data_IF_276853419917
#
_entry.id   IF_276853419917
#
_cell.length_a   1.000
_cell.length_b   1.000
_cell.length_c   1.000
_cell.angle_alpha   90.00
_cell.angle_beta   90.00
_cell.angle_gamma   90.00
#
_symmetry.space_group_name_H-M   'P 1'
#
loop_
_entity.id
_entity.type
_entity.pdbx_description
1 polymer ?
#
# COMPACT_ATOMS: atom_id res chain seq x y z
N UNK A 1 1.35 -21.89 8.97
CA UNK A 1 0.45 -22.30 9.68
C UNK A 1 -0.11 -21.10 10.66
N UNK A 2 0.41 -20.30 11.13
CA UNK A 2 -0.25 -19.39 11.93
C UNK A 2 -1.85 -18.79 11.44
N UNK A 3 -1.87 -18.12 10.57
CA UNK A 3 -3.41 -17.58 9.90
C UNK A 3 -3.60 -18.17 8.84
N UNK A 4 -3.33 -19.73 8.88
CA UNK A 4 -3.74 -20.43 7.56
C UNK A 4 -3.68 -20.51 6.38
N UNK A 5 -4.21 -20.77 5.72
CA UNK A 5 -4.44 -20.33 4.58
C UNK A 5 -5.55 -19.82 3.56
N UNK A 6 -5.20 -19.18 2.50
CA UNK A 6 -6.49 -18.29 1.62
C UNK A 6 -7.76 -19.47 1.52
N UNK A 7 -7.78 -20.69 1.66
CA UNK A 7 -8.67 -21.86 1.49
C UNK A 7 -9.27 -21.53 2.95
N UNK A 8 -8.29 -21.67 4.21
CA UNK A 8 -9.30 -22.16 5.08
C UNK A 8 -8.39 -21.30 6.25
N UNK A 9 -8.52 -19.58 6.29
CA UNK A 9 -8.22 -18.51 7.07
C UNK A 9 -8.40 -19.33 8.81
N UNK A 10 -6.86 -18.80 9.16
CA UNK A 10 -7.36 -19.43 10.88
C UNK A 10 -6.71 -17.75 11.65
N UNK A 11 -7.80 -17.53 12.58
CA UNK A 11 -7.23 -16.08 13.88
C UNK A 11 -6.22 -16.91 14.63
N UNK A 12 -5.28 -16.50 14.33
CA UNK A 12 -3.57 -16.65 15.66
C UNK A 12 -4.56 -16.44 16.53
N UNK A 13 -3.73 -16.93 17.81
CA UNK A 13 -3.48 -16.01 19.62
C UNK A 13 -3.76 -14.89 19.30
N UNK A 14 -4.07 -14.21 20.61
CA UNK A 14 -4.16 -12.92 20.32
C UNK A 14 -4.59 -12.34 19.89
N UNK A 15 -5.09 -12.13 18.48
CA UNK A 15 -6.20 -11.53 17.33
C UNK A 15 -7.62 -11.44 17.46
N UNK A 16 -8.01 -12.25 18.84
CA UNK A 16 -9.52 -12.80 18.11
C UNK A 16 -10.33 -11.49 18.66
N UNK A 17 -9.75 -10.44 19.16
CA UNK A 17 -10.44 -8.87 18.87
C UNK A 17 -10.13 -8.47 17.96
N UNK A 18 -9.22 -8.75 17.38
CA UNK A 18 -9.23 -8.17 15.86
C UNK A 18 -9.44 -8.52 15.06
N UNK A 19 -9.73 -9.82 14.74
CA UNK A 19 -10.41 -10.59 13.38
C UNK A 19 -11.69 -11.40 14.12
N UNK A 20 -12.65 -11.23 13.13
CA UNK A 20 -13.70 -12.19 13.39
C UNK A 20 -13.70 -13.56 12.28
N UNK A 21 -13.43 -15.14 13.04
CA UNK A 21 -13.34 -15.96 12.19
C UNK A 21 -14.40 -16.65 11.47
N UNK A 22 -15.81 -16.30 11.81
CA UNK A 22 -16.73 -16.18 11.34
C UNK A 22 -16.98 -15.75 10.14
N UNK A 23 -16.76 -14.54 10.00
CA UNK A 23 -16.46 -13.19 9.20
C UNK A 23 -15.75 -13.95 8.06
N UNK A 24 -14.05 -14.43 7.97
CA UNK A 24 -13.08 -14.75 7.81
C UNK A 24 -13.57 -16.04 6.52
N UNK A 25 -13.90 -16.48 7.41
CA UNK A 25 -14.63 -17.96 6.85
C UNK A 25 -15.56 -17.62 5.45
N UNK A 26 -16.33 -16.58 5.79
CA UNK A 26 -17.68 -16.42 4.78
C UNK A 26 -16.66 -15.59 3.97
N UNK A 27 -15.56 -14.96 3.79
CA UNK A 27 -15.24 -13.89 2.76
C UNK A 27 -13.75 -15.42 2.10
N UNK A 28 -13.45 -16.21 2.38
CA UNK A 28 -12.59 -16.67 2.21
C UNK A 28 -12.89 -18.30 1.52
N UNK A 29 -11.97 -19.10 0.88
CA UNK A 29 -12.37 -20.25 -0.13
C UNK A 29 -13.06 -20.24 -1.18
N UNK A 30 -13.34 -21.36 -1.86
CA UNK A 30 -13.76 -21.11 -3.19
C UNK A 30 -15.24 -20.59 -3.45
N UNK A 31 -15.81 -20.28 -4.06
CA UNK A 31 -17.13 -19.21 -4.57
C UNK A 31 -18.20 -20.18 -4.20
N UNK A 32 -19.06 -20.10 -3.40
CA UNK A 32 -20.15 -21.19 -3.16
C UNK A 32 -21.23 -20.58 -2.92
N UNK A 33 -22.04 -20.81 -3.29
CA UNK A 33 -23.96 -20.66 -2.90
C UNK A 33 -24.23 -21.76 -1.72
N UNK A 34 -24.65 -21.26 -0.79
CA UNK A 34 -25.17 -22.81 0.39
C UNK A 34 -26.61 -22.14 -0.31
N UNK A 35 -27.90 -22.87 -0.37
CA UNK A 35 -29.13 -23.05 -0.88
C UNK A 35 -30.01 -22.16 -0.23
N UNK A 36 -31.10 -21.37 -0.42
CA UNK A 36 -31.77 -20.52 0.39
C UNK A 36 -31.39 -18.96 0.41
N UNK A 37 -30.82 -19.17 -0.25
CA UNK A 37 -30.45 -17.45 -1.09
C UNK A 37 -30.06 -16.52 -0.48
N UNK A 38 -28.95 -16.50 1.04
CA UNK A 38 -28.64 -15.34 1.44
C UNK A 38 -26.93 -15.56 2.01
N UNK A 39 -26.09 -16.54 2.23
CA UNK A 39 -24.81 -16.80 2.31
C UNK A 39 -24.32 -17.45 1.18
N UNK A 40 -23.61 -16.13 0.84
CA UNK A 40 -22.26 -16.53 -0.19
C UNK A 40 -20.58 -16.36 0.65
N UNK A 41 -20.26 -17.59 0.04
CA UNK A 41 -19.01 -18.01 0.95
C UNK A 41 -17.91 -17.67 -0.19
N UNK A 42 -16.57 -17.64 -0.29
CA UNK A 42 -15.37 -17.21 -0.64
C UNK A 42 -15.64 -15.36 -1.28
N UNK A 43 -16.26 -14.76 -0.76
CA UNK A 43 -16.72 -13.37 -1.20
C UNK A 43 -15.28 -12.81 -1.78
N UNK A 44 -14.38 -12.25 -0.69
CA UNK A 44 -13.00 -12.03 -1.68
C UNK A 44 -12.41 -12.73 -3.32
N UNK A 45 -12.95 -14.03 -3.26
CA UNK A 45 -12.53 -14.38 -4.53
C UNK A 45 -13.66 -14.15 -5.85
N UNK A 46 -14.63 -13.73 -5.38
CA UNK A 46 -15.66 -13.29 -6.12
C UNK A 46 -15.57 -12.02 -6.61
N UNK A 47 -15.26 -11.37 -5.22
CA UNK A 47 -14.83 -9.20 -5.81
C UNK A 47 -13.96 -9.09 -6.11
N UNK A 48 -12.87 -9.51 -5.44
CA UNK A 48 -11.75 -8.77 -5.32
C UNK A 48 -10.54 -9.70 -5.78
N UNK A 49 -10.51 -11.10 -5.99
CA UNK A 49 -8.55 -11.77 -6.09
C UNK A 49 -8.68 -11.50 -7.58
N UNK A 50 -9.54 -10.71 -8.74
CA UNK A 50 -9.54 -10.88 -10.36
C UNK A 50 -8.45 -9.62 -10.01
N UNK A 51 -8.96 -8.80 -9.59
CA UNK A 51 -7.43 -7.59 -9.52
C UNK A 51 -6.71 -7.56 -8.45
N UNK A 52 -6.88 -8.10 -7.10
CA UNK A 52 -5.84 -7.90 -5.67
C UNK A 52 -5.27 -9.07 -6.03
N UNK A 53 -5.26 -10.15 -6.20
CA UNK A 53 -5.10 -11.38 -6.14
C UNK A 53 -5.35 -12.44 -5.69
N UNK A 54 -5.28 -13.35 -4.88
CA UNK A 54 -6.02 -14.26 -3.93
C UNK A 54 -5.50 -14.60 -2.96
N UNK A 55 -3.87 -14.10 -2.58
CA UNK A 55 -2.98 -13.63 -2.08
C UNK A 55 -2.98 -11.77 -1.19
N UNK A 56 -3.84 -11.52 -2.20
CA UNK A 56 -4.09 -9.90 -1.50
C UNK A 56 -2.49 -8.97 -2.13
N UNK A 57 -1.74 -9.55 -3.25
CA UNK A 57 -0.70 -9.21 -3.59
C UNK A 57 -0.51 -7.97 -4.53
N UNK A 58 -1.83 -7.65 -4.60
CA UNK A 58 -2.23 -6.72 -5.71
C UNK A 58 -1.75 -7.32 -7.38
N UNK A 59 -1.51 -8.22 -7.81
CA UNK A 59 -1.14 -8.87 -9.39
C UNK A 59 -2.00 -9.97 -9.66
N UNK A 60 -3.33 -9.91 -9.08
CA UNK A 60 -4.90 -10.53 -10.02
C UNK A 60 -4.53 -10.58 -11.56
N UNK A 61 -4.95 -11.17 -11.61
CA UNK A 61 -5.04 -11.44 -13.40
C UNK A 61 -5.45 -10.41 -14.24
N UNK A 62 -6.12 -9.56 -13.69
CA UNK A 62 -6.40 -8.57 -13.95
C UNK A 62 -5.65 -7.47 -14.02
N UNK A 63 -4.66 -7.47 -12.91
CA UNK A 63 -3.86 -6.34 -12.47
C UNK A 63 -3.25 -4.98 -13.58
N UNK A 64 -2.70 -6.01 -14.51
CA UNK A 64 -1.19 -5.29 -15.03
C UNK A 64 -2.38 -4.14 -16.10
N UNK A 65 -3.39 -4.45 -16.60
CA UNK A 65 -4.66 -3.52 -17.21
C UNK A 65 -5.20 -2.71 -16.66
N UNK A 66 -5.07 -2.83 -15.00
CA UNK A 66 -5.89 -1.63 -14.45
C UNK A 66 -4.59 -0.07 -14.16
N UNK A 67 -5.37 1.03 -14.07
CA UNK A 67 -4.76 2.39 -14.65
C UNK A 67 -5.83 3.05 -13.01
N UNK A 68 -5.20 3.44 -12.10
CA UNK A 68 -3.81 2.51 -11.27
C UNK A 68 -3.59 0.98 -11.00
N UNK A 69 -2.71 0.17 -10.73
CA UNK A 69 -2.87 -1.12 -10.49
C UNK A 69 -3.41 -0.91 -8.95
N UNK A 70 -3.73 -2.13 -8.63
CA UNK A 70 -4.57 -2.85 -7.62
C UNK A 70 -4.04 -2.57 -6.67
N UNK A 71 -4.24 -2.34 -5.09
CA UNK A 71 -3.28 -2.05 -3.96
C UNK A 71 -3.04 -3.62 -4.04
N UNK A 72 -1.62 -4.06 -3.52
CA UNK A 72 -1.28 -5.11 -2.75
C UNK A 72 -2.03 -4.84 -1.05
N UNK A 73 -2.50 -5.53 -0.46
CA UNK A 73 -3.22 -5.50 0.34
C UNK A 73 -2.48 -6.07 1.76
N UNK A 74 -1.77 -6.96 1.32
CA UNK A 74 -0.96 -8.02 2.21
C UNK A 74 0.44 -6.74 2.77
N UNK A 75 0.38 -5.69 1.72
CA UNK A 75 1.70 -4.04 2.76
C UNK A 75 0.96 -3.82 3.67
N UNK A 76 -0.27 -3.79 3.95
CA UNK A 76 -0.69 -2.79 5.00
C UNK A 76 -0.61 -1.53 5.04
N UNK A 77 -0.08 -0.96 4.15
CA UNK A 77 -0.30 0.17 3.50
C UNK A 77 -1.41 0.72 2.59
N UNK A 78 -2.76 1.85 3.10
CA UNK A 78 -3.69 2.38 2.63
C UNK A 78 -3.65 3.63 2.23
N UNK A 79 -3.85 3.87 1.23
CA UNK A 79 -4.00 5.03 1.06
C UNK A 79 -4.91 6.21 1.11
N UNK A 80 -6.06 6.38 1.31
CA UNK A 80 -7.43 6.81 2.24
C UNK A 80 -8.10 6.42 3.13
N UNK A 81 -7.11 6.94 4.29
CA UNK A 81 -7.84 6.37 5.71
C UNK A 81 -7.79 7.82 6.48
N UNK A 82 -8.61 7.49 7.50
CA UNK A 82 -8.69 8.81 8.27
C UNK A 82 -7.79 8.99 9.45
N UNK A 83 -6.71 8.06 9.80
CA UNK A 83 -5.83 7.81 10.64
C UNK A 83 -4.34 8.43 10.14
N UNK A 84 -3.50 8.54 10.83
CA UNK A 84 -2.25 9.30 10.74
C UNK A 84 -1.33 8.46 9.86
N UNK A 85 -0.43 8.65 8.72
CA UNK A 85 -0.08 8.90 7.43
C UNK A 85 0.72 7.18 7.81
N UNK A 86 1.43 6.38 9.13
CA UNK A 86 1.97 5.40 9.65
C UNK A 86 1.08 4.63 10.33
N UNK A 87 0.14 4.85 10.84
CA UNK A 87 -1.05 4.00 11.33
C UNK A 87 -2.03 3.48 10.29
N UNK A 88 -2.50 2.22 10.97
CA UNK A 88 -3.51 1.03 9.94
C UNK A 88 -4.69 1.96 9.84
N UNK A 89 -5.74 1.73 8.63
CA UNK A 89 -7.20 2.39 8.49
C UNK A 89 -7.70 1.80 9.78
N UNK A 90 -8.96 2.40 10.33
CA UNK A 90 -9.67 1.42 10.84
C UNK A 90 -10.72 0.94 9.87
N UNK A 91 -11.49 0.33 10.53
CA UNK A 91 -12.79 -0.87 9.69
C UNK A 91 -13.50 0.13 9.02
N UNK A 92 -14.01 1.63 9.76
CA UNK A 92 -14.99 2.31 9.04
C UNK A 92 -14.13 2.97 7.60
N UNK A 93 -12.77 3.15 8.00
CA UNK A 93 -12.47 3.28 6.31
C UNK A 93 -12.51 2.57 5.40
N UNK A 94 -12.21 1.25 5.87
CA UNK A 94 -12.02 0.11 4.91
C UNK A 94 -13.81 -0.31 4.44
N UNK A 95 -14.49 -0.35 5.25
CA UNK A 95 -16.01 -0.31 4.49
C UNK A 95 -16.50 0.62 4.23
N UNK A 96 -16.13 2.27 4.20
CA UNK A 96 -16.56 3.29 3.54
C UNK A 96 -15.69 3.15 1.79
N UNK A 97 -14.78 2.82 1.85
CA UNK A 97 -14.04 2.41 0.82
C UNK A 97 -14.21 1.31 0.53
N UNK A 98 -15.19 0.69 0.59
CA UNK A 98 -15.79 -0.58 -0.10
C UNK A 98 -16.75 -0.17 -1.06
N UNK A 99 -17.81 0.33 0.16
CA UNK A 99 -19.04 1.32 -0.40
C UNK A 99 -18.98 2.42 -1.15
N UNK A 100 -17.91 2.70 -1.06
CA UNK A 100 -17.98 4.27 -2.41
C UNK A 100 -16.93 3.39 -3.91
N UNK A 101 -16.10 2.34 -3.76
CA UNK A 101 -15.72 2.28 -4.60
C UNK A 101 -14.50 3.32 -5.06
N UNK A 102 -13.13 3.67 -5.76
CA UNK A 102 -12.61 4.35 -5.97
C UNK A 102 -13.14 5.21 -7.13
N UNK A 103 -13.18 6.39 -7.27
CA UNK A 103 -13.97 7.25 -8.50
C UNK A 103 -12.75 7.51 -9.62
N UNK A 104 -12.84 7.35 -10.47
CA UNK A 104 -11.61 7.28 -11.41
C UNK A 104 -10.25 6.25 -11.40
N UNK A 105 -10.50 5.31 -10.59
CA UNK A 105 -10.08 3.59 -10.96
C UNK A 105 -11.16 2.72 -11.47
N UNK A 106 -10.77 1.94 -11.50
CA UNK A 106 -11.17 0.10 -11.70
C UNK A 106 -12.13 -0.54 -10.76
N UNK A 107 -11.57 -0.06 -9.66
CA UNK A 107 -12.33 -0.55 -8.00
C UNK A 107 -13.72 0.05 -8.26
N UNK A 108 -14.97 -1.04 -8.24
CA UNK A 108 -16.28 -0.37 -8.09
C UNK A 108 -16.66 -0.15 -6.81
N UNK A 109 -18.34 0.50 -6.78
CA UNK A 109 -18.54 0.35 -5.49
C UNK A 109 -19.79 -0.96 -5.17
N UNK A 110 -19.63 -1.29 -3.99
CA UNK A 110 -19.97 -2.34 -3.66
C UNK A 110 -21.37 -2.26 -2.06
N UNK A 111 -21.84 -0.92 -2.87
CA UNK A 111 -22.84 -0.63 -2.00
C UNK A 111 -24.17 -1.18 -2.29
N UNK A 112 -24.71 -2.57 -3.14
CA UNK A 112 -25.65 -3.09 -2.94
C UNK A 112 -25.54 -4.57 -2.53
N UNK A 113 -24.14 -5.02 -1.62
CA UNK A 113 -23.77 -5.71 -1.12
C UNK A 113 -24.09 -5.49 0.13
N UNK A 114 -24.83 -6.52 1.11
CA UNK A 114 -25.38 -7.07 2.44
C UNK A 114 -24.48 -6.54 3.29
N UNK A 115 -24.58 -5.74 3.97
CA UNK A 115 -23.97 -5.22 5.24
C UNK A 115 -22.97 -6.40 5.95
N UNK A 116 -23.45 -7.62 6.15
CA UNK A 116 -22.97 -8.54 6.44
C UNK A 116 -21.82 -8.95 5.35
N UNK A 117 -21.86 -8.79 4.43
CA UNK A 117 -20.96 -8.91 3.04
C UNK A 117 -19.85 -8.48 3.29
N UNK A 118 -20.07 -7.02 3.88
CA UNK A 118 -18.77 -5.77 3.23
C UNK A 118 -18.20 -5.97 4.58
N UNK A 119 -18.62 -6.43 5.99
CA UNK A 119 -18.01 -6.61 7.21
C UNK A 119 -17.14 -7.88 7.30
N UNK A 120 -17.60 -8.80 5.79
CA UNK A 120 -16.90 -9.89 5.99
C UNK A 120 -15.73 -9.96 4.99
N UNK A 121 -15.75 -8.96 3.63
CA UNK A 121 -14.77 -8.38 3.32
C UNK A 121 -13.71 -7.55 3.97
N UNK A 122 -14.22 -6.51 5.16
CA UNK A 122 -13.27 -5.63 5.46
C UNK A 122 -12.61 -6.65 6.68
N UNK A 123 -13.01 -7.86 7.28
CA UNK A 123 -12.21 -8.54 8.32
C UNK A 123 -11.03 -9.43 7.03
N UNK A 124 -11.58 -9.97 5.93
CA UNK A 124 -10.56 -10.38 5.06
C UNK A 124 -9.11 -9.79 4.83
N UNK A 125 -9.51 -8.71 4.25
CA UNK A 125 -8.96 -7.15 4.23
C UNK A 125 -7.91 -6.77 5.22
N UNK A 126 -8.01 -7.23 6.45
CA UNK A 126 -7.44 -6.33 7.64
C UNK A 126 -6.74 -7.83 7.79
N UNK A 127 -7.35 -9.12 8.02
CA UNK A 127 -6.46 -10.69 7.81
C UNK A 127 -5.67 -10.21 6.92
N UNK A 128 -5.54 -9.61 5.52
CA UNK A 128 -4.26 -9.89 4.81
C UNK A 128 -3.23 -9.42 5.21
N UNK A 129 -3.57 -7.48 5.28
CA UNK A 129 -2.91 -6.65 5.82
C UNK A 129 -2.05 -7.34 7.03
N UNK A 130 -2.40 -7.65 8.04
CA UNK A 130 -1.88 -8.01 9.24
C UNK A 130 -0.74 -9.45 8.97
N UNK A 131 -1.47 -10.38 8.41
CA UNK A 131 -0.52 -11.53 7.85
C UNK A 131 0.80 -11.14 6.71
N UNK A 132 0.50 -10.70 5.83
CA UNK A 132 1.46 -9.90 4.86
C UNK A 132 2.34 -9.57 5.92
N UNK A 133 1.91 -8.27 6.50
CA UNK A 133 3.08 -7.83 7.91
C UNK A 133 4.17 -8.55 8.94
N UNK A 134 3.34 -9.46 9.24
CA UNK A 134 4.31 -10.40 9.79
C UNK A 134 5.03 -11.48 8.75
N UNK A 135 4.43 -11.82 7.65
CA UNK A 135 5.50 -12.24 6.73
C UNK A 135 6.40 -11.49 6.19
N UNK A 136 6.74 -9.92 6.25
CA UNK A 136 7.54 -8.99 5.62
C UNK A 136 8.57 -8.83 7.23
N UNK A 137 8.21 -8.49 8.76
CA UNK A 137 8.78 -8.73 9.13
C UNK A 137 9.83 -9.91 9.96
N UNK A 138 8.68 -10.90 9.33
CA UNK A 138 9.93 -12.23 9.75
C UNK A 138 10.83 -12.27 8.62
N UNK A 139 10.94 -12.29 7.38
CA UNK A 139 11.87 -12.13 6.45
C UNK A 139 12.67 -10.94 6.47
N UNK A 140 12.34 -10.10 7.33
CA UNK A 140 13.07 -9.01 7.55
C UNK A 140 14.51 -9.57 8.92
N UNK A 141 13.43 -10.15 9.69
CA UNK A 141 14.01 -10.55 10.79
C UNK A 141 15.26 -12.35 10.63
N UNK A 142 14.88 -12.97 9.59
CA UNK A 142 15.70 -13.92 9.58
C UNK A 142 16.54 -13.40 8.37
N UNK A 143 16.89 -12.72 7.37
CA UNK A 143 17.74 -12.06 6.24
C UNK A 143 18.65 -11.27 7.73
N UNK A 144 18.45 -10.10 8.87
CA UNK A 144 19.47 -9.94 9.61
C UNK A 144 20.06 -11.05 10.27
N UNK A 145 19.31 -12.18 10.63
CA UNK A 145 20.01 -12.80 11.73
C UNK A 145 20.67 -14.08 10.92
N UNK A 146 20.45 -14.63 9.48
CA UNK A 146 21.44 -15.55 8.93
C UNK A 146 21.93 -14.79 7.58
N UNK A 147 21.47 -13.79 7.23
CA UNK A 147 22.69 -13.36 6.66
C UNK A 147 22.16 -14.14 4.92
N UNK A 148 23.10 -13.95 3.91
CA UNK A 148 23.59 -14.42 2.62
C UNK A 148 23.10 -16.13 3.10
N UNK A 149 23.71 -16.52 3.81
CA UNK A 149 24.27 -18.02 4.13
C UNK A 149 22.43 -18.85 4.14
N UNK A 150 21.29 -18.06 4.56
CA UNK A 150 19.76 -18.42 4.35
C UNK A 150 19.90 -18.77 2.83
N UNK A 151 20.40 -17.99 1.96
CA UNK A 151 19.69 -18.22 0.09
C UNK A 151 21.46 -19.22 -0.10
N UNK A 152 22.35 -19.06 0.01
CA UNK A 152 23.01 -20.33 -0.21
C UNK A 152 23.30 -21.70 0.57
N UNK A 153 22.08 -22.16 0.17
CA UNK A 153 21.90 -24.04 0.74
C UNK A 153 23.59 -24.28 0.71
N UNK A 154 24.05 -24.24 1.83
CA UNK A 154 24.89 -25.08 2.60
C UNK A 154 23.93 -26.79 2.69
N UNK A 155 24.92 -27.56 2.79
CA UNK A 155 24.61 -28.67 2.57
C UNK A 155 23.91 -29.44 3.95
N UNK A 156 23.67 -28.87 5.03
CA UNK A 156 23.45 -29.14 6.14
C UNK A 156 21.22 -29.07 5.97
N UNK A 157 21.10 -30.34 5.66
CA UNK A 157 19.59 -30.53 5.33
C UNK A 157 18.66 -29.98 6.55
N UNK A 158 19.00 -29.13 7.44
CA UNK A 158 18.08 -28.81 8.66
C UNK A 158 17.58 -27.66 8.04
N UNK A 159 16.45 -27.41 7.78
CA UNK A 159 15.71 -25.62 7.86
C UNK A 159 16.32 -24.57 8.85
N UNK A 160 17.04 -23.69 8.39
CA UNK A 160 17.22 -22.70 9.80
C UNK A 160 16.20 -22.20 10.24
N UNK A 161 15.03 -22.31 9.77
CA UNK A 161 13.69 -21.96 10.56
C UNK A 161 12.56 -22.95 9.81
N UNK A 162 12.34 -23.55 10.86
CA UNK A 162 11.50 -24.79 11.30
C UNK A 162 9.89 -24.22 11.98
N UNK A 163 8.59 -24.41 11.22
CA UNK A 163 7.68 -23.86 12.45
C UNK A 163 7.15 -24.81 12.98
N UNK A 164 8.22 -26.24 13.54
CA UNK A 164 7.94 -26.94 14.53
C UNK A 164 8.48 -27.06 15.20
N UNK A 165 9.41 -25.81 15.16
CA UNK A 165 10.48 -25.66 16.37
C UNK A 165 9.49 -24.60 17.53
N UNK A 166 9.94 -24.56 18.81
CA UNK A 166 9.11 -23.65 19.89
C UNK A 166 9.63 -22.71 19.89
N UNK A 167 11.23 -22.71 19.70
CA UNK A 167 11.58 -21.34 19.43
C UNK A 167 11.17 -20.08 18.63
N UNK A 168 11.09 -20.86 17.41
CA UNK A 168 10.28 -19.94 16.04
C UNK A 168 8.78 -19.62 16.41
N UNK A 169 8.41 -20.75 17.26
CA UNK A 169 6.60 -20.30 17.41
C UNK A 169 6.80 -19.36 18.40
N UNK A 170 7.48 -19.10 19.34
CA UNK A 170 7.77 -18.03 20.27
C UNK A 170 7.98 -16.81 20.28
N UNK A 171 9.30 -16.67 19.21
CA UNK A 171 9.59 -15.30 18.37
C UNK A 171 8.32 -14.82 17.86
N UNK A 172 7.39 -15.30 16.80
CA UNK A 172 6.31 -14.69 15.73
C UNK A 172 5.27 -14.41 17.16
N UNK A 173 5.06 -15.51 18.14
CA UNK A 173 3.92 -15.23 19.04
C UNK A 173 3.90 -14.04 20.00
N UNK A 174 5.35 -13.86 20.29
CA UNK A 174 5.58 -13.06 21.54
C UNK A 174 6.45 -11.59 20.93
N UNK A 175 7.07 -11.85 20.11
CA UNK A 175 8.23 -10.64 19.77
C UNK A 175 7.21 -9.61 18.46
N UNK A 176 7.01 -10.42 17.46
CA UNK A 176 6.82 -9.91 16.04
C UNK A 176 5.57 -9.76 16.11
N UNK A 177 4.40 -10.58 16.28
CA UNK A 177 3.02 -10.43 15.94
C UNK A 177 1.85 -9.18 17.05
N UNK A 178 2.82 -9.21 18.79
CA UNK A 178 1.75 -7.77 19.15
C UNK A 178 2.65 -6.76 18.62
N UNK A 179 3.41 -5.98 18.85
CA UNK A 179 3.66 -4.85 18.13
C UNK A 179 2.40 -4.58 16.85
N UNK A 180 2.14 -5.78 15.50
CA UNK A 180 1.41 -5.61 14.85
C UNK A 180 0.02 -5.21 15.50
N UNK A 181 -0.26 -6.04 15.64
CA UNK A 181 -1.53 -6.15 16.17
C UNK A 181 -1.81 -5.22 17.61
N UNK A 182 -1.36 -4.85 18.18
CA UNK A 182 -0.61 -3.35 18.45
C UNK A 182 -1.70 -2.00 18.06
N UNK A 183 -0.75 -1.74 16.87
CA UNK A 183 -1.00 -0.51 16.08
C UNK A 183 -2.22 -0.94 15.42
N UNK A 184 -3.10 -2.02 15.40
CA UNK A 184 -4.19 -2.13 14.90
C UNK A 184 -5.37 -2.03 15.57
N UNK A 185 -5.68 -1.98 16.94
CA UNK A 185 -5.75 -1.94 18.14
C UNK A 185 -6.19 -0.35 18.44
N UNK A 186 -4.94 0.24 18.04
CA UNK A 186 -5.05 1.66 18.37
C UNK A 186 -6.07 2.89 17.17
N UNK A 187 -5.94 1.89 15.90
CA UNK A 187 -6.10 2.54 14.82
C UNK A 187 -7.37 3.73 14.92
N UNK A 188 -8.49 3.59 15.76
CA UNK A 188 -9.51 4.29 16.08
C UNK A 188 -8.59 5.40 17.06
N UNK A 189 -7.90 5.34 17.80
CA UNK A 189 -7.44 6.45 18.62
C UNK A 189 -6.05 7.13 18.01
N UNK A 190 -5.89 6.80 16.58
CA UNK A 190 -5.13 7.64 15.63
C UNK A 190 -5.88 7.89 14.62
N UNK A 191 -6.79 8.79 14.80
CA UNK A 191 -7.85 9.23 13.37
C UNK A 191 -7.53 10.65 13.85
N UNK A 192 -7.01 11.64 12.65
CA UNK A 192 -6.75 12.69 12.66
C UNK A 192 -8.38 13.46 12.58
N UNK A 193 -8.46 14.18 13.67
CA UNK A 193 -9.52 15.00 13.78
C UNK A 193 -9.56 16.61 13.10
N UNK A 194 -10.55 16.20 12.23
CA UNK A 194 -10.73 17.36 11.33
C UNK A 194 -11.50 18.49 12.01
N UNK A 195 -10.61 19.30 12.83
CA UNK A 195 -10.92 20.16 14.10
C UNK A 195 -11.24 21.56 13.37
N UNK A 196 -12.49 22.07 13.48
CA UNK A 196 -13.08 23.14 12.34
C UNK A 196 -13.89 22.92 11.33
N UNK A 197 -13.81 23.39 10.09
CA UNK A 197 -14.52 23.13 8.77
C UNK A 197 -14.42 24.49 8.61
N UNK A 198 -15.35 24.21 6.42
CA UNK A 198 -15.45 25.43 6.20
C UNK A 198 -16.39 26.14 6.60
N UNK A 199 -16.27 27.98 6.49
CA UNK A 199 -16.91 29.11 6.49
C UNK A 199 -18.16 28.75 5.93
N UNK A 200 -19.52 28.90 6.55
CA UNK A 200 -20.54 29.03 5.90
C UNK A 200 -21.13 30.26 5.42
N UNK A 201 -20.44 31.14 5.79
CA UNK A 201 -20.60 32.36 5.07
C UNK A 201 -19.95 32.38 3.84
N UNK A 202 -20.40 33.15 2.96
CA UNK A 202 -19.86 33.03 1.92
C UNK A 202 -18.77 34.11 1.19
N UNK A 203 -18.83 35.01 1.95
CA UNK A 203 -17.36 36.34 1.57
C UNK A 203 -16.54 35.53 2.76
N UNK A 204 -16.42 35.05 3.88
CA UNK A 204 -15.33 34.28 4.27
C UNK A 204 -15.02 33.39 3.74
N UNK A 205 -15.75 32.34 2.86
CA UNK A 205 -15.19 31.19 2.38
C UNK A 205 -14.37 32.02 1.46
N UNK A 206 -14.80 32.86 0.44
CA UNK A 206 -14.19 33.48 -0.66
C UNK A 206 -12.79 34.07 -0.29
N UNK A 207 -12.51 34.54 1.13
CA UNK A 207 -11.77 34.66 1.66
C UNK A 207 -10.32 33.68 1.49
N UNK A 208 -10.87 32.99 2.24
CA UNK A 208 -10.22 31.57 2.57
C UNK A 208 -9.87 30.88 1.47
N UNK A 209 -10.39 31.04 0.08
CA UNK A 209 -10.09 30.54 -1.08
C UNK A 209 -9.03 31.08 -1.38
N UNK A 210 -9.00 32.47 -1.66
CA UNK A 210 -7.67 33.05 -2.04
C UNK A 210 -6.44 32.83 -0.75
N UNK A 211 -6.76 32.96 0.32
CA UNK A 211 -5.12 32.36 1.29
C UNK A 211 -4.43 30.82 1.00
N UNK A 212 -6.04 30.02 0.68
CA UNK A 212 -5.88 28.27 0.00
C UNK A 212 -5.04 28.78 -0.72
N UNK A 213 -5.10 29.79 -1.85
CA UNK A 213 -4.13 29.79 -3.12
C UNK A 213 -3.35 30.14 -3.04
N UNK A 214 -3.15 31.21 -1.99
CA UNK A 214 -1.18 31.69 -1.45
C UNK A 214 -0.20 30.51 -0.95
N UNK A 215 -1.79 29.98 0.10
CA UNK A 215 -0.88 28.52 0.40
C UNK A 215 -0.09 27.88 -0.42
N UNK A 216 -0.84 27.49 -1.93
CA UNK A 216 -1.15 25.81 -2.47
C UNK A 216 0.48 26.77 -3.11
N UNK A 217 0.67 28.03 -3.41
CA UNK A 217 1.78 28.28 -4.47
C UNK A 217 2.69 28.72 -3.22
N UNK A 218 3.37 28.56 -1.54
CA UNK A 218 4.30 28.32 -0.89
C UNK A 218 5.33 27.30 -1.03
N UNK A 219 6.38 27.76 -1.68
CA UNK A 219 6.99 27.00 -1.77
C UNK A 219 8.07 26.23 -0.97
N UNK A 220 7.44 27.01 0.33
CA UNK A 220 8.42 26.66 1.58
C UNK A 220 8.10 25.95 2.48
N UNK A 221 6.25 26.09 2.36
CA UNK A 221 5.65 24.96 3.36
C UNK A 221 4.85 23.67 2.77
N UNK A 222 3.51 24.33 2.12
CA UNK A 222 3.11 23.22 1.39
C UNK A 222 3.55 22.81 -0.12
N UNK A 223 3.93 23.40 -1.32
CA UNK A 223 4.84 23.51 -2.33
C UNK A 223 3.73 22.64 -3.34
N UNK A 224 2.67 22.37 -3.24
CA UNK A 224 2.11 21.99 -3.92
C UNK A 224 1.44 22.05 -5.14
N UNK A 225 2.01 23.35 -5.70
CA UNK A 225 2.06 23.35 -7.11
C UNK A 225 3.11 22.47 -8.35
N UNK A 226 4.43 22.56 -7.11
CA UNK A 226 5.41 21.42 -7.60
C UNK A 226 5.10 19.95 -8.33
N UNK A 227 3.93 19.51 -7.87
CA UNK A 227 3.04 18.45 -8.44
C UNK A 227 1.94 18.48 -8.96
N UNK A 228 0.82 19.34 -8.53
CA UNK A 228 -0.33 19.97 -8.98
C UNK A 228 -0.75 20.51 -10.24
N UNK A 229 0.49 21.28 -10.45
CA UNK A 229 0.54 22.36 -11.17
C UNK A 229 -0.11 23.74 -10.70
N UNK A 230 -0.21 24.73 -11.46
CA UNK A 230 -0.27 25.98 -10.78
C UNK A 230 -1.94 26.19 -10.24
N UNK A 231 -2.61 25.72 -11.50
CA UNK A 231 -4.22 25.38 -11.30
C UNK A 231 -4.62 24.22 -10.80
N UNK A 232 -3.87 23.67 -10.32
CA UNK A 232 -4.32 21.93 -9.78
C UNK A 232 -4.66 21.03 -11.22
N UNK A 233 -4.34 21.28 -12.81
CA UNK A 233 -4.44 21.13 -13.70
C UNK A 233 -3.63 19.73 -13.92
N UNK A 234 -2.89 19.15 -12.27
CA UNK A 234 -2.02 17.78 -12.08
C UNK A 234 -1.31 17.62 -13.03
N UNK A 235 -0.53 16.66 -13.68
CA UNK A 235 0.07 15.72 -14.75
C UNK A 235 1.86 16.57 -14.98
N UNK A 236 2.18 17.46 -14.08
CA UNK A 236 3.47 17.34 -13.68
C UNK A 236 4.45 16.16 -13.88
N UNK A 237 5.24 16.05 -14.69
CA UNK A 237 5.70 14.29 -14.92
C UNK A 237 6.82 14.50 -13.99
N UNK A 238 6.96 14.24 -12.62
CA UNK A 238 8.12 14.06 -11.41
C UNK A 238 8.37 12.61 -11.94
N UNK A 239 9.71 12.59 -12.30
CA UNK A 239 9.99 11.20 -11.94
C UNK A 239 10.29 10.82 -10.42
N UNK A 240 8.99 10.29 -9.91
CA UNK A 240 8.65 10.20 -8.84
C UNK A 240 7.78 8.99 -8.90
N UNK A 241 7.94 8.22 -7.72
CA UNK A 241 7.30 6.85 -7.99
C UNK A 241 6.63 6.77 -6.55
N UNK A 242 5.35 5.90 -6.63
CA UNK A 242 5.28 5.53 -5.26
C UNK A 242 6.30 4.13 -4.43
N UNK A 243 5.87 3.89 -3.32
CA UNK A 243 7.18 3.02 -2.82
C UNK A 243 6.86 1.68 -3.42
N UNK A 244 5.60 1.23 -4.08
CA UNK A 244 5.95 -0.15 -4.15
C UNK A 244 6.40 -0.32 -6.18
N UNK A 245 5.95 1.16 -6.91
CA UNK A 245 7.00 1.17 -8.04
C UNK A 245 7.95 1.20 -7.91
N UNK A 246 9.01 1.77 -6.82
CA UNK A 246 9.95 2.50 -6.72
C UNK A 246 10.67 0.93 -6.68
N UNK A 247 10.60 0.60 -5.50
CA UNK A 247 11.24 -1.36 -5.66
C UNK A 247 11.11 -1.78 -6.95
N UNK A 248 10.23 -1.96 -8.00
CA UNK A 248 10.23 -2.75 -9.51
C UNK A 248 11.34 -1.96 -10.19
N UNK A 249 10.95 -0.43 -9.77
CA UNK A 249 12.21 0.40 -10.54
C UNK A 249 13.66 -0.07 -10.37
N UNK A 250 14.00 0.32 -8.80
CA UNK A 250 15.25 -0.07 -8.35
C UNK A 250 15.58 -1.75 -8.63
N UNK A 251 14.72 -2.55 -8.45
CA UNK A 251 15.06 -3.76 -9.37
C UNK A 251 15.39 -3.54 -10.72
N UNK A 252 14.42 -3.64 -11.76
CA UNK A 252 14.85 -3.12 -12.88
C UNK A 252 15.87 -2.82 -13.35
N UNK A 253 16.72 -1.45 -12.67
CA UNK A 253 18.13 -0.95 -12.74
C UNK A 253 18.98 -1.46 -12.24
N UNK A 254 19.09 -2.44 -11.31
CA UNK A 254 19.94 -3.07 -10.87
C UNK A 254 20.04 -4.32 -11.74
N UNK A 255 18.80 -4.76 -12.47
CA UNK A 255 18.62 -6.08 -13.65
C UNK A 255 19.85 -5.52 -14.83
N UNK A 256 19.32 -4.10 -15.23
CA UNK A 256 20.38 -3.44 -16.53
C UNK A 256 21.51 -3.38 -16.32
N UNK A 257 22.37 -2.81 -14.60
CA UNK A 257 23.54 -2.62 -14.17
C UNK A 257 23.79 -4.25 -13.94
N UNK A 258 23.38 -5.33 -13.87
CA UNK A 258 23.88 -6.46 -13.95
C UNK A 258 24.10 -7.12 -15.64
N UNK A 259 23.24 -6.71 -16.18
CA UNK A 259 23.66 -6.96 -17.98
C UNK A 259 24.55 -6.32 -18.18
N UNK A 260 24.80 -5.11 -18.33
CA UNK A 260 26.05 -4.06 -18.74
C UNK A 260 27.17 -5.13 -17.80
N UNK A 261 27.24 -5.48 -16.60
CA UNK A 261 28.71 -6.05 -16.20
C UNK A 261 28.31 -7.27 -16.51
N UNK A 262 27.78 -8.43 -16.88
CA UNK A 262 28.02 -9.41 -18.21
C UNK A 262 28.55 -8.88 -19.43
N UNK A 263 28.14 -7.76 -19.81
CA UNK A 263 28.82 -7.84 -20.71
C UNK A 263 30.06 -7.46 -21.20
N UNK A 264 30.08 -6.21 -20.12
CA UNK A 264 31.85 -5.98 -19.88
C UNK A 264 32.61 -6.90 -19.53
N UNK A 265 32.33 -7.91 -18.41
CA UNK A 265 32.93 -8.97 -18.59
C UNK A 265 33.32 -10.03 -19.71
N UNK A 266 32.42 -10.33 -20.91
CA UNK A 266 32.44 -11.39 -21.58
C UNK A 266 33.56 -10.70 -23.21
N UNK A 267 33.68 -8.95 -22.64
CA UNK A 267 34.22 -8.29 -23.61
C UNK A 267 36.01 -8.47 -23.33
N UNK A 268 36.40 -7.80 -22.29
CA UNK A 268 37.24 -8.47 -20.89
C UNK A 268 37.49 -9.56 -21.37
N UNK A 269 37.45 -10.91 -21.44
CA UNK A 269 37.72 -12.10 -21.28
C UNK A 269 38.11 -12.55 -22.68
N UNK A 270 37.31 -11.96 -23.68
CA UNK A 270 37.77 -12.26 -25.17
C UNK A 270 39.03 -11.28 -25.69
N UNK A 271 39.13 -10.26 -24.95
CA UNK A 271 40.51 -9.43 -25.11
C UNK A 271 41.45 -9.82 -24.28
N UNK A 272 41.52 -10.00 -23.04
CA UNK A 272 42.58 -10.30 -22.26
C UNK A 272 43.32 -11.52 -21.96
N UNK A 273 42.08 -12.79 -22.62
CA UNK A 273 41.86 -14.27 -22.44
C UNK A 273 41.18 -14.48 -20.89
N UNK A 274 40.80 -15.68 -20.73
CA UNK A 274 39.93 -16.03 -19.62
C UNK A 274 41.21 -16.76 -18.30
N UNK A 275 41.10 -15.86 -17.53
CA UNK A 275 41.19 -16.21 -16.04
C UNK A 275 40.47 -17.26 -15.73
N UNK A 276 40.42 -17.96 -15.39
CA UNK A 276 39.60 -19.06 -14.35
C UNK A 276 38.63 -18.18 -13.15
N UNK A 277 38.96 -17.52 -12.41
CA UNK A 277 38.05 -16.62 -11.61
C UNK A 277 36.59 -15.58 -12.61
N UNK A 278 37.84 -14.60 -13.60
CA UNK A 278 37.26 -14.16 -14.58
C UNK A 278 35.55 -15.18 -15.08
N UNK A 279 36.12 -16.35 -15.52
CA UNK A 279 34.76 -16.89 -16.72
C UNK A 279 34.26 -17.05 -15.39
N UNK A 280 34.52 -17.69 -14.14
CA UNK A 280 33.56 -18.13 -12.61
C UNK A 280 32.77 -16.92 -12.61
N UNK A 281 33.10 -15.77 -12.20
CA UNK A 281 32.57 -14.56 -12.23
C UNK A 281 31.32 -14.19 -13.26
N UNK A 282 31.94 -14.40 -14.62
CA UNK A 282 30.87 -14.36 -15.56
C UNK A 282 29.55 -15.04 -15.70
N UNK A 283 29.65 -16.45 -15.80
CA UNK A 283 28.88 -17.65 -14.93
C UNK A 283 27.96 -17.11 -13.56
N UNK A 284 28.57 -16.66 -12.80
CA UNK A 284 27.27 -16.13 -11.88
C UNK A 284 26.25 -15.44 -11.58
N UNK A 285 27.26 -14.09 -12.35
CA UNK A 285 26.71 -12.67 -12.75
C UNK A 285 25.16 -13.41 -13.74
N UNK A 286 26.11 -14.44 -14.47
CA UNK A 286 24.79 -14.60 -15.58
C UNK A 286 23.74 -15.36 -15.52
N UNK A 287 24.10 -16.25 -14.42
CA UNK A 287 23.12 -16.70 -13.19
C UNK A 287 22.05 -16.16 -12.58
N UNK A 288 22.41 -15.27 -12.01
CA UNK A 288 22.00 -14.07 -11.14
C UNK A 288 20.97 -13.31 -12.75
N UNK A 289 21.75 -12.92 -13.29
CA UNK A 289 20.56 -12.18 -14.31
C UNK A 289 19.38 -13.16 -15.33
N UNK A 290 19.76 -14.16 -15.22
CA UNK A 290 18.76 -14.91 -15.51
C UNK A 290 17.73 -14.95 -14.49
N UNK A 291 18.23 -15.51 -13.40
CA UNK A 291 16.76 -15.37 -12.16
C UNK A 291 16.12 -14.31 -12.14
N UNK A 292 16.59 -12.97 -12.31
CA UNK A 292 16.23 -11.74 -12.16
C UNK A 292 15.29 -11.46 -13.65
N UNK A 293 15.74 -11.69 -15.07
CA UNK A 293 14.75 -11.45 -15.82
C UNK A 293 13.15 -12.30 -16.19
N UNK A 294 13.87 -13.31 -14.54
CA UNK A 294 12.77 -14.12 -14.53
C UNK A 294 11.72 -13.69 -13.90
N UNK A 295 12.00 -12.77 -13.15
CA UNK A 295 11.17 -12.25 -11.75
C UNK A 295 10.77 -10.40 -12.63
N UNK A 296 11.66 -9.97 -13.41
CA UNK A 296 10.90 -9.09 -14.26
C UNK A 296 9.46 -9.59 -15.93
N UNK A 297 9.99 -10.59 -15.91
CA UNK A 297 8.73 -11.53 -16.70
C UNK A 297 7.09 -11.39 -16.11
N UNK A 298 7.63 -11.78 -15.09
CA UNK A 298 5.78 -12.30 -14.16
C UNK A 298 5.48 -10.21 -13.27
N UNK A 299 6.65 -9.35 -13.12
CA UNK A 299 6.46 -8.83 -12.42
C UNK A 299 5.53 -7.65 -13.31
N UNK A 300 5.02 -6.75 -12.50
CA UNK A 300 4.08 -5.35 -13.41
C UNK A 300 4.70 -4.90 -13.11
N UNK A 301 5.04 -3.57 -14.96
CA UNK A 301 6.17 -3.01 -14.95
C UNK A 301 6.06 -1.77 -14.30
N UNK A 302 7.21 -0.77 -13.51
CA UNK A 302 6.94 -0.11 -12.53
C UNK A 302 6.44 1.63 -13.16
N UNK A 303 5.68 2.21 -12.60
CA UNK A 303 4.83 3.30 -13.30
C UNK A 303 5.40 4.46 -12.12
N UNK A 304 5.27 5.37 -12.65
CA UNK A 304 5.52 6.88 -12.19
C UNK A 304 3.94 7.13 -11.51
N UNK A 305 4.55 7.83 -10.15
CA UNK A 305 3.10 8.24 -9.47
C UNK A 305 3.07 9.59 -9.85
N UNK A 306 1.88 9.93 -10.98
CA UNK A 306 0.66 10.51 -11.42
C UNK A 306 0.21 11.47 -10.28
N UNK A 307 0.12 13.01 -10.32
CA UNK A 307 -0.66 13.77 -9.33
C UNK A 307 -2.00 13.53 -10.23
N UNK A 308 -3.26 13.99 -9.23
CA UNK A 308 -4.49 14.12 -9.70
C UNK A 308 -4.66 15.11 -10.68
N UNK A 309 -5.89 15.22 -11.55
CA UNK A 309 -6.14 16.99 -12.14
C UNK A 309 -7.20 16.88 -10.90
N UNK A 310 -6.95 18.03 -10.04
CA UNK A 310 -8.00 18.44 -8.89
C UNK A 310 -8.95 19.32 -9.95
N UNK A 311 -8.70 19.66 -11.37
CA UNK A 311 -9.72 20.66 -11.78
C UNK A 311 -11.31 19.12 -12.31
N UNK A 312 -10.05 17.41 -12.75
CA UNK A 312 -11.48 17.07 -13.55
C UNK A 312 -12.73 16.75 -12.26
N UNK A 313 -12.92 17.10 -11.24
CA UNK A 313 -13.81 17.36 -10.44
C UNK A 313 -13.97 15.79 -10.15
N UNK A 314 -13.17 14.65 -9.96
CA UNK A 314 -13.11 13.10 -9.43
C UNK A 314 -11.86 12.93 -8.92
N UNK A 315 -11.94 12.88 -7.83
CA UNK A 315 -11.01 12.37 -6.64
C UNK A 315 -11.05 11.18 -6.02
N UNK A 316 -10.07 10.60 -5.82
CA UNK A 316 -10.29 9.46 -5.39
C UNK A 316 -10.40 9.08 -3.91
N UNK A 317 -10.88 8.16 -3.78
CA UNK A 317 -11.27 8.04 -1.87
C UNK A 317 -12.78 8.92 -1.79
N UNK A 318 -12.61 10.10 -1.70
CA UNK A 318 -13.84 11.07 -1.42
C UNK A 318 -13.46 12.50 -1.74
N UNK A 319 -14.40 13.39 -2.73
CA UNK A 319 -14.45 14.75 -2.15
C UNK A 319 -14.89 15.51 -1.14
N UNK A 320 -15.29 14.74 0.02
CA UNK A 320 -15.78 15.30 1.36
C UNK A 320 -14.58 16.44 1.88
N UNK A 321 -15.08 17.54 2.25
CA UNK A 321 -14.08 19.01 3.25
C UNK A 321 -13.06 17.94 3.85
N UNK A 322 -13.74 16.85 4.74
CA UNK A 322 -12.93 16.44 6.23
C UNK A 322 -11.82 15.60 5.23
N UNK A 323 -12.14 14.57 4.64
CA UNK A 323 -11.36 13.99 3.67
C UNK A 323 -9.97 14.25 2.90
N UNK A 324 -10.50 15.36 2.20
CA UNK A 324 -9.21 16.53 1.61
C UNK A 324 -8.60 17.12 3.01
N UNK A 325 -9.23 17.33 4.24
CA UNK A 325 -8.15 18.05 5.13
C UNK A 325 -7.69 16.64 5.58
N UNK A 326 -8.02 15.67 5.96
CA UNK A 326 -7.34 14.12 6.04
C UNK A 326 -6.08 14.11 5.20
N UNK A 327 -6.29 14.14 3.92
CA UNK A 327 -5.45 13.77 3.22
C UNK A 327 -4.06 14.80 2.94
N UNK A 328 -4.63 16.39 3.00
CA UNK A 328 -3.25 17.30 3.26
C UNK A 328 -2.65 17.21 4.31
N UNK A 329 -3.37 17.25 5.56
CA UNK A 329 -3.03 17.14 6.99
C UNK A 329 -1.54 15.73 7.16
N UNK A 330 -2.48 14.53 6.32
CA UNK A 330 -1.28 13.56 7.05
C UNK A 330 -0.43 12.64 5.50
N UNK A 331 -0.60 13.54 4.27
CA UNK A 331 -0.42 13.07 3.06
C UNK A 331 -0.92 11.35 2.37
N UNK A 332 -0.56 11.28 1.17
CA UNK A 332 -0.99 9.71 0.85
C UNK A 332 -0.16 8.64 1.32
N UNK A 333 -0.48 7.78 2.06
CA UNK A 333 1.05 6.79 2.32
C UNK A 333 1.37 5.61 1.20
N UNK A 334 2.76 5.73 1.05
CA UNK A 334 3.39 5.24 0.41
C UNK A 334 3.57 6.03 -1.33
N UNK A 335 2.78 7.03 -1.21
CA UNK A 335 3.06 8.26 -2.43
C UNK A 335 3.97 9.14 -2.43
N UNK A 336 4.63 9.51 -2.77
CA UNK A 336 5.55 11.33 -2.91
C UNK A 336 4.26 12.63 -2.31
N UNK A 337 3.14 12.05 -2.29
CA UNK A 337 2.22 13.14 -1.57
C UNK A 337 2.86 13.35 -0.12
N UNK A 338 3.26 14.37 0.57
CA UNK A 338 3.89 14.43 2.11
C UNK A 338 2.50 14.86 2.41
N UNK A 339 2.07 14.63 3.99
CA UNK A 339 1.52 15.49 4.89
C UNK A 339 1.59 16.54 5.02
N UNK A 340 1.17 18.11 5.13
CA UNK A 340 1.49 19.30 5.57
C UNK A 340 1.34 19.63 6.85
N UNK A 341 0.72 18.94 8.01
CA UNK A 341 0.20 18.72 9.32
C UNK A 341 0.79 18.09 10.27
N UNK A 342 0.63 18.10 11.56
CA UNK A 342 1.67 17.39 12.64
C UNK A 342 1.55 15.61 12.36
N UNK A 343 2.71 15.29 12.28
CA UNK A 343 2.90 13.92 12.16
C UNK A 343 2.64 13.16 13.11
N UNK A 344 2.30 13.80 14.44
CA UNK A 344 1.69 12.95 15.72
C UNK A 344 0.52 13.68 16.48
N UNK A 345 -0.25 13.19 17.10
CA UNK A 345 -1.10 14.63 17.97
C UNK A 345 -0.42 15.84 19.00
N UNK A 346 0.70 15.28 19.60
CA UNK A 346 1.66 16.32 20.17
C UNK A 346 2.59 16.93 18.90
N UNK A 347 2.58 16.29 17.81
CA UNK A 347 3.74 17.22 16.67
C UNK A 347 3.16 18.85 16.30
N UNK A 348 4.03 19.66 15.46
CA UNK A 348 3.86 20.77 14.81
C UNK A 348 4.01 20.31 13.41
N UNK A 349 2.91 20.58 12.71
CA UNK A 349 2.72 20.53 11.13
C UNK A 349 3.64 21.48 10.56
N UNK A 350 3.55 21.62 8.94
CA UNK A 350 4.18 22.85 8.19
C UNK A 350 3.51 23.68 8.26
N UNK A 351 1.86 23.64 7.93
CA UNK A 351 0.87 24.16 8.00
C UNK A 351 -0.15 24.00 9.74
N UNK A 352 -0.67 25.01 9.89
CA UNK A 352 -2.06 24.44 11.23
C UNK A 352 -3.23 24.27 10.25
N UNK A 353 -4.21 23.60 11.33
CA UNK A 353 -5.31 23.08 11.18
C UNK A 353 -6.24 24.41 10.24
N UNK A 354 -6.40 25.46 10.70
CA UNK A 354 -6.88 26.61 9.74
C UNK A 354 -6.41 26.98 8.38
N UNK A 355 -4.93 26.92 8.38
CA UNK A 355 -4.85 27.08 7.05
C UNK A 355 -4.61 26.07 6.26
N UNK A 356 -4.41 24.63 6.97
CA UNK A 356 -5.36 22.65 5.88
C UNK A 356 -6.51 23.55 5.31
N UNK A 357 -7.70 23.98 6.40
CA UNK A 357 -8.91 24.26 5.85
C UNK A 357 -9.09 25.13 5.13
N UNK A 358 -8.20 26.31 4.67
CA UNK A 358 -8.08 27.31 3.34
C UNK A 358 -7.35 26.78 2.30
N UNK A 359 -6.51 25.89 2.89
CA UNK A 359 -6.04 24.58 1.56
C UNK A 359 -7.04 23.79 0.96
N UNK A 360 -8.17 23.44 1.85
CA UNK A 360 -9.64 22.49 1.55
C UNK A 360 -9.93 23.43 0.77
N UNK A 361 -10.68 25.19 1.42
CA UNK A 361 -11.59 25.97 0.34
C UNK A 361 -11.10 25.84 -0.97
N UNK A 362 -9.88 26.03 -1.27
CA UNK A 362 -9.39 26.29 -2.55
C UNK A 362 -9.36 25.06 -3.29
N UNK A 363 -9.06 23.69 -2.75
CA UNK A 363 -8.91 22.41 -3.50
C UNK A 363 -10.33 22.67 -4.16
N UNK A 364 -11.67 22.34 -3.11
CA UNK A 364 -12.67 22.69 -3.43
C UNK A 364 -13.11 23.70 -4.42
N UNK A 365 -13.22 25.17 -4.52
CA UNK A 365 -13.53 25.67 -5.73
C UNK A 365 -12.78 25.37 -6.93
N UNK A 366 -11.71 24.51 -6.90
CA UNK A 366 -11.07 23.87 -8.02
C UNK A 366 -11.75 22.91 -8.98
N UNK A 367 -12.25 22.21 -7.79
CA UNK A 367 -13.38 20.97 -8.42
C UNK A 367 -14.95 21.19 -8.99
N UNK A 368 -15.26 22.60 -8.48
CA UNK A 368 -16.62 23.34 -8.89
C UNK A 368 -16.21 23.66 -10.39
N UNK A 369 -14.96 23.51 -10.94
CA UNK A 369 -15.14 24.69 -12.56
C UNK A 369 -15.06 23.34 -13.53
#
# INVERSE_FOLDING_TARGET
EVFGTPDEPRVPGGLEDLLDAELLQSAAGVVRSEDEGEVSLGLYRRHCAVCHGITGDGAGPAALYQFPYPRALRDGVFKYKSTYRNAPPTEEDLARTLRAGMPGAAMPSFRLLPEHEVAALVQYVKYLAIRGTLERELIEHVSEEFGDEFIDGDDDSTPRFDWQDDETRSLVREELLPPIATRWREANARIVEASGGLPQDGDQLAAWVDEGRLLFHDQKRANCVKCHGREGQGSVALNEYDDWNKVRQDFQLETERLQESVESLRERITREGGAELLEENLQDYQRELIERERVEEVWAPPRQAVARTLQAGVLHGSSAPEDLFRRIHQGIAGTPMPGVGAATPQGEGALSDEEIWKLVAYVQSLLAE
#
